data_IF_625118520210
#
_entry.id   IF_625118520210
#
_cell.length_a   1.000
_cell.length_b   1.000
_cell.length_c   1.000
_cell.angle_alpha   90.00
_cell.angle_beta   90.00
_cell.angle_gamma   90.00
#
_symmetry.space_group_name_H-M   'P 1'
#
loop_
_entity.id
_entity.type
_entity.pdbx_description
1 polymer ?
#
# COMPACT_ATOMS: atom_id res chain seq x y z
N UNK A 1 17.03 17.13 44.30
CA UNK A 1 16.72 17.85 43.39
C UNK A 1 17.29 16.46 42.50
N UNK A 2 16.57 15.61 41.80
CA UNK A 2 17.21 14.57 40.84
C UNK A 2 16.57 14.69 39.37
N UNK A 3 17.75 14.97 38.14
CA UNK A 3 18.01 15.51 37.49
C UNK A 3 16.77 14.67 36.34
N UNK A 4 16.69 15.50 35.13
CA UNK A 4 15.04 14.82 34.26
C UNK A 4 16.55 13.71 33.42
N UNK A 5 15.37 12.97 33.10
CA UNK A 5 16.07 11.65 32.36
C UNK A 5 16.19 12.24 30.86
N UNK A 6 17.48 11.95 30.42
CA UNK A 6 18.53 12.21 29.07
C UNK A 6 17.00 11.21 28.03
N UNK A 7 16.46 12.09 27.22
CA UNK A 7 15.90 12.14 26.39
C UNK A 7 16.70 10.80 25.21
N UNK A 8 16.31 9.16 25.16
CA UNK A 8 16.56 8.50 24.14
C UNK A 8 16.47 8.19 23.15
N UNK A 9 17.60 9.04 21.91
CA UNK A 9 17.25 9.14 20.70
C UNK A 9 16.69 7.47 20.11
N UNK A 10 15.43 7.71 19.79
CA UNK A 10 15.05 6.67 18.73
C UNK A 10 16.11 6.30 18.03
N UNK A 11 16.56 4.84 18.34
CA UNK A 11 16.88 3.91 17.10
C UNK A 11 15.80 3.18 16.27
N UNK A 12 15.66 3.57 15.33
CA UNK A 12 14.74 2.42 14.43
C UNK A 12 16.03 1.08 14.17
N UNK A 13 15.76 0.62 15.35
CA UNK A 13 16.12 -1.14 14.72
C UNK A 13 14.95 -1.21 14.80
N UNK A 14 14.40 -1.71 13.13
CA UNK A 14 14.94 -3.18 12.66
C UNK A 14 14.17 -4.61 12.81
N UNK A 15 12.99 -4.40 11.83
CA UNK A 15 12.57 -6.02 11.70
C UNK A 15 11.52 -6.24 12.78
N UNK A 16 9.97 -6.36 12.11
CA UNK A 16 9.27 -7.51 12.26
C UNK A 16 8.47 -7.73 13.37
N UNK A 17 7.49 -6.49 13.94
CA UNK A 17 6.88 -6.65 15.27
C UNK A 17 5.36 -6.94 15.04
N UNK A 18 5.24 -5.36 14.04
CA UNK A 18 3.96 -4.75 14.17
C UNK A 18 3.54 -4.82 12.02
N UNK A 19 2.90 -5.64 12.07
CA UNK A 19 2.24 -5.74 10.17
C UNK A 19 1.21 -4.85 10.91
N UNK A 20 1.46 -3.59 10.56
CA UNK A 20 0.22 -1.93 10.58
C UNK A 20 -1.03 -2.45 9.76
N UNK A 21 -1.36 -1.74 10.41
CA UNK A 21 -2.90 -1.91 9.82
C UNK A 21 -2.91 -1.93 8.22
N UNK A 22 -2.41 -1.19 7.68
CA UNK A 22 -2.12 -1.30 6.13
C UNK A 22 -1.67 -2.89 5.38
N UNK A 23 -0.47 -3.10 5.95
CA UNK A 23 -0.04 -4.87 5.77
C UNK A 23 -1.20 -5.67 5.78
N UNK A 24 -2.35 -5.55 6.96
CA UNK A 24 -3.23 -6.05 7.69
C UNK A 24 -4.23 -6.22 6.38
N UNK A 25 -4.96 -4.96 6.16
CA UNK A 25 -5.74 -4.50 4.93
C UNK A 25 -4.92 -5.19 3.49
N UNK A 26 -4.08 -4.81 3.11
CA UNK A 26 -2.85 -5.93 1.77
C UNK A 26 -2.95 -7.13 2.00
N UNK A 27 -3.59 -7.80 3.33
CA UNK A 27 -3.74 -9.30 3.41
C UNK A 27 -4.78 -9.80 2.81
N UNK A 28 -6.34 -9.21 3.08
CA UNK A 28 -7.35 -8.79 2.74
C UNK A 28 -7.76 -8.78 1.52
N UNK A 29 -7.11 -7.92 1.12
CA UNK A 29 -6.99 -7.57 -0.72
C UNK A 29 -6.65 -8.65 -1.38
N UNK A 30 -5.22 -9.37 -1.10
CA UNK A 30 -4.24 -10.49 -1.57
C UNK A 30 -5.30 -11.48 -1.49
N UNK A 31 -5.95 -12.39 -0.56
CA UNK A 31 -6.88 -13.12 -0.53
C UNK A 31 -8.48 -13.17 -0.69
N UNK A 32 -8.47 -11.84 -1.00
CA UNK A 32 -9.92 -11.44 -2.27
C UNK A 32 -9.75 -12.04 -3.78
N UNK A 33 -10.49 -13.14 -4.24
CA UNK A 33 -10.71 -13.46 -5.63
C UNK A 33 -11.10 -12.24 -6.53
N UNK A 34 -12.36 -11.57 -6.34
CA UNK A 34 -12.69 -11.22 -6.82
C UNK A 34 -11.34 -9.12 -7.39
N UNK A 35 -11.00 -9.19 -5.71
CA UNK A 35 -9.83 -7.99 -6.18
C UNK A 35 -8.65 -8.82 -7.32
N UNK A 36 -8.28 -9.58 -6.83
CA UNK A 36 -7.45 -10.75 -7.85
C UNK A 36 -7.59 -10.64 -9.44
N UNK A 37 -9.28 -10.80 -9.41
CA UNK A 37 -9.43 -10.96 -10.85
C UNK A 37 -9.49 -9.31 -11.53
N UNK A 38 -9.84 -8.67 -11.27
CA UNK A 38 -10.15 -7.20 -11.21
C UNK A 38 -8.55 -6.67 -11.76
N UNK A 39 -7.98 -6.73 -10.41
CA UNK A 39 -6.67 -6.36 -11.31
C UNK A 39 -5.53 -7.23 -11.92
N UNK A 40 -5.68 -8.39 -12.27
CA UNK A 40 -5.33 -8.93 -13.66
C UNK A 40 -5.41 -8.04 -14.61
N UNK A 41 -7.00 -7.91 -14.60
CA UNK A 41 -8.27 -6.79 -16.01
C UNK A 41 -7.39 -6.03 -16.08
N UNK A 42 -6.91 -5.12 -15.14
CA UNK A 42 -6.44 -3.80 -15.10
C UNK A 42 -5.16 -3.86 -15.30
N UNK A 43 -4.00 -4.61 -15.33
CA UNK A 43 -2.87 -4.72 -15.41
C UNK A 43 -2.59 -5.44 -17.23
N UNK A 44 -3.80 -6.28 -17.61
CA UNK A 44 -4.08 -6.68 -18.98
C UNK A 44 -4.52 -5.61 -19.60
N UNK A 45 -5.13 -4.81 -19.85
CA UNK A 45 -5.94 -3.51 -20.61
C UNK A 45 -4.85 -1.82 -20.67
N UNK A 46 -3.68 -2.33 -19.30
CA UNK A 46 -2.57 -1.22 -19.37
C UNK A 46 -1.57 -1.88 -20.10
N UNK A 47 -1.25 -3.18 -20.64
CA UNK A 47 -0.38 -3.99 -20.94
C UNK A 47 -0.73 -3.98 -22.50
N UNK A 48 -2.29 -4.74 -22.96
CA UNK A 48 -2.60 -3.91 -24.32
C UNK A 48 -3.03 -2.53 -24.52
N UNK A 49 -2.20 -1.27 -23.69
CA UNK A 49 -2.50 0.05 -24.35
C UNK A 49 -3.50 0.31 -24.58
N UNK A 50 -5.21 -0.14 -24.24
CA UNK A 50 -6.46 0.16 -23.58
C UNK A 50 -6.07 1.21 -22.97
N UNK A 51 -5.94 0.92 -21.92
CA UNK A 51 -6.04 2.41 -20.91
C UNK A 51 -4.76 3.06 -20.43
N UNK A 52 -4.35 4.19 -20.15
CA UNK A 52 -3.21 4.63 -19.63
C UNK A 52 -3.21 4.46 -18.00
N UNK A 53 -2.30 4.20 -17.85
CA UNK A 53 -1.26 2.97 -16.64
C UNK A 53 -2.01 3.86 -15.28
N UNK A 54 -2.06 5.24 -15.63
CA UNK A 54 -2.27 6.13 -14.52
C UNK A 54 -3.90 6.22 -14.41
N UNK A 55 -4.46 6.16 -14.83
CA UNK A 55 -6.01 6.07 -15.29
C UNK A 55 -6.51 5.28 -14.74
N UNK A 56 -6.04 3.93 -15.38
CA UNK A 56 -6.68 2.34 -14.68
C UNK A 56 -6.08 1.99 -13.02
N UNK A 57 -4.58 2.91 -12.27
CA UNK A 57 -4.74 2.93 -11.29
C UNK A 57 -5.50 3.39 -10.58
N UNK A 58 -5.77 4.70 -10.85
CA UNK A 58 -6.65 5.87 -10.43
C UNK A 58 -8.17 5.12 -10.39
N UNK A 59 -8.74 4.64 -11.43
CA UNK A 59 -10.15 3.94 -11.18
C UNK A 59 -9.98 2.84 -9.92
N UNK A 60 -8.73 1.90 -10.37
CA UNK A 60 -8.85 0.76 -9.57
C UNK A 60 -8.54 1.34 -7.85
N UNK A 61 -8.03 1.96 -7.38
CA UNK A 61 -8.00 3.12 -6.43
C UNK A 61 -9.16 3.54 -5.66
N UNK A 62 -10.39 4.27 -6.51
CA UNK A 62 -11.39 4.92 -6.29
C UNK A 62 -12.46 3.65 -5.72
N UNK A 63 -12.42 2.61 -6.72
CA UNK A 63 -13.13 1.22 -6.32
C UNK A 63 -12.65 0.47 -5.21
N UNK A 64 -11.41 0.30 -4.95
CA UNK A 64 -10.81 -0.76 -3.86
C UNK A 64 -10.91 0.20 -2.31
N UNK A 65 -11.28 1.87 -2.61
CA UNK A 65 -10.41 2.30 -1.09
C UNK A 65 -8.95 2.48 -1.38
N UNK A 66 -8.13 2.75 -1.94
CA UNK A 66 -6.98 2.24 -1.63
C UNK A 66 -6.43 3.75 -2.32
N UNK A 67 -5.14 3.83 -1.92
CA UNK A 67 -4.08 4.58 -2.34
C UNK A 67 -3.13 4.16 -2.79
N UNK A 68 -2.62 4.65 -4.21
CA UNK A 68 -1.14 4.60 -4.43
C UNK A 68 -0.63 5.65 -4.42
N UNK A 69 0.63 5.60 -3.62
CA UNK A 69 1.59 6.56 -3.58
C UNK A 69 2.16 6.50 -5.10
N UNK A 70 1.96 7.71 -5.89
CA UNK A 70 2.95 7.69 -6.74
C UNK A 70 4.44 7.72 -6.55
N UNK A 71 5.05 7.40 -7.20
CA UNK A 71 6.43 7.63 -6.81
C UNK A 71 7.05 8.58 -7.38
N UNK A 72 6.63 9.96 -6.82
CA UNK A 72 7.48 11.26 -7.34
C UNK A 72 8.49 11.96 -6.38
N UNK A 73 9.25 11.44 -6.98
CA UNK A 73 10.87 11.51 -6.13
C UNK A 73 12.04 11.36 -7.00
#
# INVERSE_FOLDING_TARGET
MPTPPRRRQRRADGLSGALGRADLAAEFLRRNHTYRAEHAQMQQSIASGAVARNTAEAAFARRWGLSFRDGAG
#
